data_IF_273900749635
#
_entry.id   IF_273900749635
#
_cell.length_a   1.000
_cell.length_b   1.000
_cell.length_c   1.000
_cell.angle_alpha   90.00
_cell.angle_beta   90.00
_cell.angle_gamma   90.00
#
_symmetry.space_group_name_H-M   'P 1'
#
loop_
_entity.id
_entity.type
_entity.pdbx_description
1 polymer ?
#
# COMPACT_ATOMS: atom_id res chain seq x y z
N UNK A 1 39.03 19.73 -6.13
CA UNK A 1 37.77 20.17 -6.76
C UNK A 1 36.78 18.20 -6.43
N UNK A 2 36.35 17.82 -5.13
CA UNK A 2 36.15 16.50 -5.22
C UNK A 2 34.61 16.53 -5.89
N UNK A 3 34.35 15.84 -6.85
CA UNK A 3 33.06 15.92 -7.54
C UNK A 3 31.73 15.36 -6.34
N UNK A 4 30.72 16.12 -6.29
CA UNK A 4 29.83 15.30 -5.47
C UNK A 4 29.46 14.34 -6.23
N UNK A 5 29.45 13.22 -5.73
CA UNK A 5 28.90 12.08 -5.83
C UNK A 5 27.26 12.01 -5.66
N UNK A 6 26.32 12.32 -6.62
CA UNK A 6 24.68 12.32 -6.70
C UNK A 6 24.69 11.22 -5.38
N UNK A 7 23.94 11.14 -4.13
CA UNK A 7 23.81 10.36 -3.46
C UNK A 7 22.15 9.95 -4.23
N UNK A 8 22.49 8.43 -4.89
CA UNK A 8 21.07 7.99 -5.12
C UNK A 8 20.17 7.62 -3.84
N UNK A 9 18.65 8.01 -4.04
CA UNK A 9 17.79 7.21 -3.12
C UNK A 9 17.50 6.23 -3.26
N UNK A 10 17.73 5.36 -1.93
CA UNK A 10 17.29 4.06 -2.88
C UNK A 10 15.82 3.88 -2.01
N UNK A 11 14.82 3.59 -2.92
CA UNK A 11 13.79 3.45 -3.13
C UNK A 11 13.18 1.69 -2.75
N UNK A 12 13.19 1.45 -1.92
CA UNK A 12 12.95 -0.24 -1.07
C UNK A 12 11.65 -0.34 -1.51
N UNK A 13 11.23 -1.47 -2.05
CA UNK A 13 10.30 -2.38 -1.60
C UNK A 13 9.00 -2.14 -1.35
N UNK A 14 8.14 -1.77 -2.86
CA UNK A 14 6.89 -1.65 -2.68
C UNK A 14 5.90 -2.79 -2.08
N UNK A 15 5.52 -2.69 -1.01
CA UNK A 15 5.09 -3.77 -0.07
C UNK A 15 3.68 -3.29 -0.54
N UNK A 16 3.27 -4.77 -1.29
CA UNK A 16 2.17 -4.35 -1.71
C UNK A 16 1.04 -4.73 -0.86
N UNK A 17 -0.58 -4.69 -0.86
CA UNK A 17 -1.47 -4.87 -0.59
C UNK A 17 -2.07 -6.43 0.32
N UNK A 18 -3.55 -6.49 0.34
CA UNK A 18 -3.27 -7.53 0.77
C UNK A 18 -4.17 -7.91 -1.00
N UNK A 19 -4.42 -9.09 -1.39
CA UNK A 19 -4.55 -9.64 -2.93
C UNK A 19 -3.63 -8.88 -4.00
N UNK A 20 -2.68 -8.97 -3.83
CA UNK A 20 -1.80 -8.18 -4.88
C UNK A 20 -0.39 -8.99 -4.70
N UNK A 21 0.47 -8.21 -5.76
CA UNK A 21 1.55 -8.24 -6.17
C UNK A 21 1.84 -7.21 -6.54
N UNK A 22 3.94 -7.39 -7.00
CA UNK A 22 4.15 -6.29 -7.58
C UNK A 22 3.93 -6.14 -9.24
N UNK A 23 2.95 -5.59 -10.10
CA UNK A 23 3.62 -4.99 -11.14
C UNK A 23 3.32 -3.31 -11.60
N UNK A 24 3.37 -3.09 -10.75
CA UNK A 24 3.86 -1.13 -11.01
C UNK A 24 5.03 -0.88 -11.62
N UNK A 25 5.04 -1.74 -13.24
CA UNK A 25 6.72 -1.51 -14.04
C UNK A 25 6.30 0.40 -14.11
N UNK A 26 6.09 1.12 -14.10
CA UNK A 26 5.60 2.73 -14.61
C UNK A 26 6.13 3.38 -13.46
N UNK A 27 5.79 3.08 -12.60
CA UNK A 27 6.19 3.42 -10.91
C UNK A 27 7.86 3.40 -10.75
N UNK A 28 8.23 2.24 -11.33
CA UNK A 28 9.35 2.03 -10.67
C UNK A 28 9.96 3.22 -12.05
N UNK A 29 9.65 2.47 -13.21
CA UNK A 29 10.48 3.75 -14.02
C UNK A 29 10.50 5.34 -14.04
N UNK A 30 10.15 5.47 -13.67
CA UNK A 30 9.58 6.98 -12.87
C UNK A 30 10.60 7.22 -11.93
N UNK A 31 10.47 6.66 -10.99
CA UNK A 31 11.41 6.51 -9.99
C UNK A 31 12.78 6.61 -10.24
N UNK A 32 13.37 5.44 -11.09
CA UNK A 32 14.59 5.08 -11.71
C UNK A 32 15.03 6.31 -12.58
N UNK A 33 14.29 7.05 -13.43
CA UNK A 33 14.72 8.63 -13.76
C UNK A 33 15.03 9.84 -13.11
N UNK A 34 14.33 9.61 -11.98
CA UNK A 34 14.53 10.36 -10.95
C UNK A 34 15.89 10.44 -10.25
N UNK A 35 16.53 9.50 -10.50
CA UNK A 35 17.88 8.34 -9.63
C UNK A 35 17.34 8.26 -8.69
N UNK A 36 16.78 7.28 -8.72
CA UNK A 36 16.36 5.97 -6.97
C UNK A 36 17.10 4.55 -8.20
N UNK A 37 17.25 4.00 -7.13
CA UNK A 37 17.25 2.94 -7.17
C UNK A 37 15.94 1.85 -6.22
N UNK A 38 15.31 1.20 -7.49
CA UNK A 38 13.78 0.72 -7.24
C UNK A 38 13.97 -0.71 -7.28
N UNK A 39 13.08 -1.56 -5.69
CA UNK A 39 13.32 -2.49 -5.43
C UNK A 39 11.99 -3.53 -5.04
N UNK A 40 11.52 -4.52 -5.57
CA UNK A 40 10.19 -4.85 -5.19
C UNK A 40 10.18 -6.06 -4.35
N UNK A 41 9.54 -6.65 -3.35
CA UNK A 41 8.80 -7.65 -2.94
C UNK A 41 7.56 -8.62 -2.87
N UNK A 42 7.59 -9.04 -3.46
CA UNK A 42 6.33 -9.95 -3.30
C UNK A 42 6.99 -11.19 -1.64
N UNK A 43 6.00 -9.95 -0.65
CA UNK A 43 5.79 -10.76 0.52
C UNK A 43 5.45 -11.95 0.61
N UNK A 44 6.02 -13.12 1.57
CA UNK A 44 5.80 -14.31 1.64
C UNK A 44 4.29 -14.75 1.77
N UNK A 45 3.98 -15.70 0.52
CA UNK A 45 2.44 -16.01 0.55
C UNK A 45 1.80 -15.26 -0.78
N UNK A 46 2.36 -14.68 -1.09
CA UNK A 46 1.72 -14.02 -2.22
C UNK A 46 2.71 -13.81 -3.67
N UNK A 47 2.19 -13.27 -4.44
CA UNK A 47 2.65 -13.28 -6.02
C UNK A 47 3.67 -14.43 -6.20
N UNK A 48 4.86 -13.83 -6.81
CA UNK A 48 5.60 -15.02 -6.74
C UNK A 48 6.67 -15.84 -5.59
N UNK A 49 6.25 -15.11 -4.58
CA UNK A 49 6.52 -16.12 -3.47
C UNK A 49 5.64 -16.79 -3.01
N UNK A 50 4.19 -17.13 -3.60
CA UNK A 50 3.39 -17.78 -3.16
C UNK A 50 3.62 -19.39 -3.83
N UNK A 51 3.59 -20.00 -2.64
CA UNK A 51 3.77 -22.02 -2.79
C UNK A 51 2.61 -23.18 -2.74
N UNK A 52 2.12 -23.88 -3.54
CA UNK A 52 1.14 -24.69 -3.88
C UNK A 52 0.51 -24.75 -2.72
N UNK A 53 0.88 -25.11 -1.97
CA UNK A 53 0.75 -25.93 -0.35
C UNK A 53 0.02 -24.38 0.79
N UNK A 54 0.51 -23.51 0.39
CA UNK A 54 0.08 -22.20 1.16
C UNK A 54 -1.28 -21.42 0.62
N UNK A 55 -2.03 -21.03 1.97
CA UNK A 55 -2.90 -20.11 1.49
C UNK A 55 -2.65 -18.82 1.66
N UNK A 56 -2.95 -18.11 0.45
CA UNK A 56 -2.62 -17.09 -0.34
C UNK A 56 -2.74 -15.80 1.03
N UNK A 57 -1.41 -15.10 1.20
CA UNK A 57 -1.48 -13.95 2.32
C UNK A 57 -2.36 -13.87 3.64
N UNK A 58 -1.65 -15.46 3.75
CA UNK A 58 -2.63 -15.95 5.35
C UNK A 58 -1.31 -15.42 6.59
N UNK A 59 -1.60 -15.39 7.27
CA UNK A 59 -0.76 -14.87 8.71
C UNK A 59 -1.31 -14.80 9.62
N UNK A 60 -1.40 -14.71 11.05
CA UNK A 60 -1.85 -14.40 12.22
C UNK A 60 -0.53 -13.88 13.06
N UNK A 61 0.37 -13.50 12.86
CA UNK A 61 1.38 -12.52 12.69
C UNK A 61 1.78 -11.85 12.07
N UNK A 62 2.24 -9.93 11.68
CA UNK A 62 2.80 -9.19 11.12
C UNK A 62 3.92 -9.27 11.21
N UNK A 63 4.71 -9.73 12.18
CA UNK A 63 5.98 -9.85 12.28
C UNK A 63 6.83 -10.67 11.93
N UNK A 64 6.09 -11.26 11.66
CA UNK A 64 6.44 -12.36 10.25
C UNK A 64 6.86 -12.16 9.03
N UNK A 65 6.61 -10.79 8.87
CA UNK A 65 7.24 -10.30 7.17
C UNK A 65 8.51 -9.35 7.91
N UNK A 66 8.89 -8.90 9.01
CA UNK A 66 10.25 -8.60 9.76
C UNK A 66 11.43 -9.61 9.15
N UNK A 67 11.58 -10.50 8.85
CA UNK A 67 12.51 -11.14 8.51
C UNK A 67 12.77 -10.87 7.42
N UNK A 68 11.72 -11.14 6.35
CA UNK A 68 12.45 -10.57 4.68
C UNK A 68 12.54 -9.39 3.91
N UNK A 69 11.66 -8.06 5.17
CA UNK A 69 12.06 -6.87 4.51
C UNK A 69 13.53 -7.14 5.34
N UNK A 70 13.85 -7.57 6.56
CA UNK A 70 15.38 -7.19 6.91
C UNK A 70 16.08 -7.86 5.69
N UNK A 71 15.88 -9.00 5.68
CA UNK A 71 16.93 -9.59 4.57
C UNK A 71 16.98 -8.70 3.57
N UNK A 72 15.95 -8.22 2.81
CA UNK A 72 15.95 -7.23 1.72
C UNK A 72 16.76 -6.24 2.32
N UNK A 73 16.95 -5.34 3.09
CA UNK A 73 17.78 -4.42 3.79
C UNK A 73 18.78 -4.67 3.86
N UNK A 74 19.33 -6.34 3.97
CA UNK A 74 20.82 -6.13 4.20
C UNK A 74 21.35 -6.33 2.50
N UNK A 75 20.34 -6.82 1.54
CA UNK A 75 20.86 -7.15 0.29
C UNK A 75 21.64 -6.28 -0.27
N UNK A 76 20.76 -4.70 0.23
CA UNK A 76 20.93 -3.80 -1.03
C UNK A 76 21.95 -3.29 -0.04
N UNK A 77 21.95 -3.02 1.09
CA UNK A 77 23.18 -2.45 1.98
C UNK A 77 24.53 -2.80 1.25
N UNK A 78 24.61 -3.90 1.31
CA UNK A 78 25.72 -4.73 0.59
C UNK A 78 26.25 -4.37 -0.78
N UNK A 79 24.87 -4.21 -1.70
CA UNK A 79 24.92 -3.21 -3.40
C UNK A 79 25.38 -1.47 -3.28
N UNK A 80 24.82 -0.99 -1.80
CA UNK A 80 24.38 0.26 -1.84
C UNK A 80 24.54 0.94 -0.45
N UNK A 81 26.15 0.88 -0.18
CA UNK A 81 26.88 1.01 1.53
C UNK A 81 26.05 2.99 1.36
N UNK A 82 26.02 3.11 2.63
CA UNK A 82 25.46 4.99 3.00
C UNK A 82 24.53 5.65 2.27
N UNK A 83 23.28 5.07 1.30
CA UNK A 83 22.65 5.69 0.87
C UNK A 83 21.65 5.37 1.51
N UNK A 84 20.40 6.49 1.74
CA UNK A 84 19.03 6.53 2.34
C UNK A 84 18.15 5.65 1.95
N UNK A 85 17.43 4.93 2.75
CA UNK A 85 16.86 3.75 2.11
C UNK A 85 15.03 4.21 2.90
N UNK A 86 14.08 4.15 1.49
CA UNK A 86 12.77 4.59 1.44
C UNK A 86 12.36 3.44 1.62
N UNK A 87 11.22 3.26 2.57
CA UNK A 87 10.31 1.99 2.28
C UNK A 87 8.65 2.65 1.91
N UNK A 88 8.48 2.03 1.12
CA UNK A 88 7.00 2.23 0.84
C UNK A 88 6.22 1.19 0.72
N UNK A 89 4.73 1.03 0.86
CA UNK A 89 3.78 0.36 1.25
C UNK A 89 2.25 0.70 0.78
N UNK A 90 1.60 0.33 0.27
CA UNK A 90 0.12 0.21 -0.25
C UNK A 90 -0.56 -0.62 0.21
N UNK A 91 -1.79 -0.06 0.86
CA UNK A 91 -2.68 -0.60 1.62
C UNK A 91 -1.94 -1.47 3.02
N UNK A 92 -2.95 -2.51 3.10
CA UNK A 92 -1.92 -3.78 4.35
C UNK A 92 -0.31 -3.57 3.95
N UNK A 93 0.27 -3.84 3.31
CA UNK A 93 1.97 -3.46 2.79
C UNK A 93 2.08 -2.22 3.23
N UNK A 94 1.06 -1.05 3.47
CA UNK A 94 1.16 -0.08 4.20
C UNK A 94 1.49 0.33 5.61
N UNK A 95 1.10 -0.88 6.06
CA UNK A 95 0.29 -0.89 7.61
C UNK A 95 1.69 -2.07 8.22
N UNK A 96 2.43 -2.60 7.43
CA UNK A 96 3.59 -3.42 7.64
C UNK A 96 4.68 -2.83 7.44
N UNK A 97 4.41 -2.26 6.84
CA UNK A 97 6.04 -1.14 6.60
C UNK A 97 5.59 -0.07 7.89
N UNK A 98 4.82 0.02 7.99
CA UNK A 98 4.45 1.59 9.23
C UNK A 98 5.31 0.65 10.61
N UNK A 99 4.69 -0.74 10.97
CA UNK A 99 5.05 -1.50 11.84
C UNK A 99 6.41 -1.51 11.63
N UNK A 100 6.90 -2.14 10.38
CA UNK A 100 8.38 -2.63 10.62
C UNK A 100 9.29 -1.44 10.85
N UNK A 101 9.06 -0.04 10.14
CA UNK A 101 9.87 0.92 10.53
C UNK A 101 9.51 1.21 12.07
N UNK A 102 8.54 1.27 12.48
CA UNK A 102 8.34 1.33 14.33
C UNK A 102 9.73 0.66 15.16
N UNK A 103 9.58 -0.76 14.87
CA UNK A 103 10.12 -2.06 15.27
C UNK A 103 11.70 -2.01 14.43
N UNK A 104 12.56 -0.82 13.76
CA UNK A 104 13.82 -0.78 13.35
C UNK A 104 13.90 0.72 13.31
N UNK A 105 14.02 1.42 14.56
CA UNK A 105 14.22 3.13 14.32
C UNK A 105 15.76 3.33 13.78
N UNK A 106 16.02 3.92 13.54
CA UNK A 106 17.35 4.59 12.77
C UNK A 106 17.56 3.84 11.34
N UNK A 107 16.52 2.77 10.75
CA UNK A 107 16.90 1.74 9.82
C UNK A 107 16.41 2.82 8.39
N UNK A 108 15.60 3.11 8.25
CA UNK A 108 15.08 4.00 7.18
C UNK A 108 15.59 5.67 7.41
N UNK A 109 15.22 5.68 6.02
CA UNK A 109 16.02 7.79 6.03
C UNK A 109 14.10 8.07 5.16
N UNK A 110 13.30 7.38 5.44
CA UNK A 110 11.93 7.66 4.98
C UNK A 110 10.79 6.61 4.50
N UNK A 111 9.36 7.10 4.51
CA UNK A 111 8.30 5.91 4.63
C UNK A 111 7.80 6.69 4.02
N UNK A 112 7.16 5.85 2.55
CA UNK A 112 6.15 6.80 1.37
C UNK A 112 4.89 5.28 1.76
N UNK A 113 3.69 6.05 2.18
CA UNK A 113 2.34 5.07 2.02
C UNK A 113 1.53 5.52 0.82
N UNK A 114 1.18 4.60 0.12
CA UNK A 114 0.19 4.94 -0.94
C UNK A 114 -1.34 4.25 -0.66
N UNK A 115 -1.35 4.77 0.01
CA UNK A 115 -3.11 4.66 0.77
C UNK A 115 -2.75 3.44 2.33
N UNK A 116 -1.99 3.61 2.65
CA UNK A 116 -1.50 2.57 3.57
C UNK A 116 -2.84 2.28 4.58
N UNK A 117 -3.05 0.92 4.78
CA UNK A 117 -4.16 0.92 5.75
C UNK A 117 -4.23 0.67 7.35
N UNK A 118 -4.19 1.83 7.89
CA UNK A 118 -3.51 2.74 9.42
C UNK A 118 -4.47 2.22 10.63
N UNK A 119 -6.01 2.46 9.95
CA UNK A 119 -7.06 2.17 10.80
C UNK A 119 -8.41 1.10 10.18
N UNK A 120 -8.93 0.42 10.82
CA UNK A 120 -10.62 0.23 10.30
C UNK A 120 -11.34 1.25 9.68
N UNK A 121 -11.89 1.34 8.62
CA UNK A 121 -13.23 2.07 7.96
C UNK A 121 -13.98 2.91 9.33
N UNK A 122 -14.23 2.01 9.80
CA UNK A 122 -15.41 2.70 11.39
C UNK A 122 -14.53 2.79 12.34
N UNK A 123 -13.61 3.56 12.16
CA UNK A 123 -12.94 4.39 13.20
C UNK A 123 -12.43 3.04 14.57
N UNK A 124 -11.66 3.55 15.46
CA UNK A 124 -10.77 3.12 16.81
C UNK A 124 -12.26 2.18 17.53
N UNK A 125 -13.45 3.06 17.43
CA UNK A 125 -14.40 2.87 18.64
C UNK A 125 -15.23 1.17 18.03
N UNK A 126 -15.10 1.34 16.67
CA UNK A 126 -15.57 -0.28 16.13
C UNK A 126 -14.60 -1.39 16.75
N UNK A 127 -13.61 -1.20 15.68
CA UNK A 127 -12.49 -2.04 16.25
C UNK A 127 -12.07 -2.35 17.70
N UNK A 128 -11.92 -1.55 18.37
CA UNK A 128 -12.36 -2.13 19.92
C UNK A 128 -13.51 -2.30 20.59
N UNK A 129 -14.41 -2.26 19.80
CA UNK A 129 -15.56 -2.91 20.18
C UNK A 129 -15.78 -4.68 19.46
N UNK A 130 -15.02 -4.68 18.46
CA UNK A 130 -14.99 -5.92 17.29
C UNK A 130 -13.62 -6.85 18.03
N UNK A 131 -12.59 -6.24 18.44
CA UNK A 131 -11.59 -7.24 19.36
C UNK A 131 -12.19 -8.36 19.48
N UNK A 132 -12.15 -7.95 20.55
CA UNK A 132 -12.32 -9.07 21.51
C UNK A 132 -13.27 -10.10 21.07
N UNK A 133 -14.27 -10.14 20.13
CA UNK A 133 -15.26 -11.12 19.13
C UNK A 133 -14.45 -11.62 18.32
N UNK A 134 -13.61 -11.19 17.58
CA UNK A 134 -12.89 -11.77 16.71
C UNK A 134 -11.77 -12.24 17.09
N UNK A 135 -10.96 -11.90 18.37
CA UNK A 135 -10.19 -13.09 18.93
C UNK A 135 -10.48 -14.00 19.84
N UNK A 136 -11.96 -13.77 20.22
CA UNK A 136 -12.54 -15.44 20.62
C UNK A 136 -12.80 -16.34 19.38
N UNK A 137 -13.33 -16.02 18.05
CA UNK A 137 -13.09 -16.79 17.26
C UNK A 137 -11.69 -17.41 16.23
N UNK A 138 -11.12 -16.68 16.22
CA UNK A 138 -9.53 -16.59 15.60
C UNK A 138 -9.37 -18.35 16.61
N UNK A 139 -9.42 -17.41 18.26
CA UNK A 139 -8.73 -18.58 19.29
C UNK A 139 -9.64 -19.90 18.92
N UNK A 140 -10.26 -20.43 18.34
CA UNK A 140 -11.00 -21.28 18.22
C UNK A 140 -10.80 -21.70 16.98
N UNK A 141 -11.04 -21.18 15.95
CA UNK A 141 -11.12 -21.36 14.23
C UNK A 141 -10.41 -20.27 13.71
N UNK A 142 -9.33 -20.37 13.55
CA UNK A 142 -8.25 -19.51 13.38
C UNK A 142 -8.66 -18.99 11.71
N UNK A 143 -8.76 -19.98 10.87
CA UNK A 143 -9.00 -19.88 9.48
C UNK A 143 -10.72 -19.59 9.07
N UNK A 144 -11.59 -19.31 10.27
CA UNK A 144 -13.27 -18.74 10.01
C UNK A 144 -13.20 -17.66 9.04
N UNK A 145 -14.01 -17.66 8.03
CA UNK A 145 -13.67 -16.88 7.11
C UNK A 145 -14.74 -15.78 7.75
N UNK A 146 -14.60 -14.23 8.06
CA UNK A 146 -15.11 -13.07 8.21
C UNK A 146 -15.98 -12.70 7.33
N UNK A 147 -17.17 -12.65 7.15
CA UNK A 147 -17.56 -11.93 5.80
C UNK A 147 -17.51 -10.48 6.35
N UNK A 148 -16.71 -10.67 4.84
CA UNK A 148 -16.19 -9.15 3.86
C UNK A 148 -17.22 -7.94 3.86
N UNK A 149 -17.23 -7.43 3.79
CA UNK A 149 -18.39 -6.35 2.98
C UNK A 149 -17.50 -5.60 2.40
N UNK A 150 -18.21 -5.70 0.83
CA UNK A 150 -17.37 -4.72 -0.33
C UNK A 150 -18.50 -4.81 -1.58
N UNK A 151 -18.25 -3.87 -2.58
CA UNK A 151 -18.74 -3.68 -3.75
C UNK A 151 -17.68 -4.34 -4.83
N UNK A 152 -16.70 -4.68 -4.14
CA UNK A 152 -15.62 -5.22 -5.63
C UNK A 152 -15.34 -4.03 -6.43
N UNK A 153 -15.92 -2.84 -6.44
CA UNK A 153 -15.55 -2.03 -7.21
C UNK A 153 -13.72 -1.69 -7.68
N UNK A 154 -13.03 -2.17 -6.69
CA UNK A 154 -11.77 -1.76 -6.66
C UNK A 154 -11.20 -2.51 -7.86
N UNK A 155 -11.13 -3.82 -7.68
CA UNK A 155 -11.06 -5.22 -8.38
C UNK A 155 -11.46 -5.12 -9.86
N UNK A 156 -12.69 -4.94 -9.82
CA UNK A 156 -13.67 -4.41 -11.14
C UNK A 156 -12.82 -3.42 -11.96
N UNK A 157 -12.58 -2.28 -10.91
CA UNK A 157 -11.97 -1.18 -12.06
C UNK A 157 -10.42 -1.35 -12.46
N UNK A 158 -9.90 -2.73 -12.44
CA UNK A 158 -8.78 -2.83 -13.29
C UNK A 158 -8.49 -3.54 -14.40
N UNK A 159 -9.61 -3.86 -14.59
CA UNK A 159 -10.34 -4.57 -16.23
C UNK A 159 -9.85 -3.14 -17.28
N UNK A 160 -9.97 -1.97 -16.27
CA UNK A 160 -9.88 -0.91 -17.03
C UNK A 160 -11.41 -0.25 -17.55
N UNK A 161 -11.64 1.32 -17.87
CA UNK A 161 -12.74 1.97 -18.14
C UNK A 161 -13.34 1.30 -19.83
N UNK A 162 -12.51 0.51 -20.61
CA UNK A 162 -13.22 0.09 -21.91
C UNK A 162 -13.78 -1.46 -21.83
N UNK A 163 -13.50 -1.74 -20.83
CA UNK A 163 -14.51 -3.13 -20.03
C UNK A 163 -16.04 -2.41 -19.33
N UNK A 164 -16.26 -1.21 -19.22
CA UNK A 164 -17.10 -0.68 -18.49
C UNK A 164 -17.97 0.17 -19.70
N UNK A 165 -19.43 -0.13 -19.40
CA UNK A 165 -20.28 0.86 -19.93
C UNK A 165 -20.27 2.81 -19.94
N UNK A 166 -19.33 3.00 -19.22
CA UNK A 166 -19.01 4.47 -18.83
C UNK A 166 -17.96 5.12 -20.09
N UNK A 167 -18.16 6.41 -20.31
CA UNK A 167 -17.51 6.85 -21.29
C UNK A 167 -15.96 7.15 -20.97
N UNK A 168 -15.14 6.82 -21.64
CA UNK A 168 -13.94 7.54 -21.61
C UNK A 168 -13.29 8.97 -21.34
N UNK A 169 -12.82 9.27 -20.34
CA UNK A 169 -13.24 10.81 -20.40
C UNK A 169 -11.94 11.42 -21.58
N UNK A 170 -12.18 12.77 -22.00
CA UNK A 170 -11.18 13.30 -22.83
C UNK A 170 -9.67 13.37 -22.25
N UNK A 171 -8.90 12.98 -23.68
CA UNK A 171 -7.36 12.99 -23.43
C UNK A 171 -7.22 11.87 -22.77
N UNK A 172 -7.22 10.65 -22.67
CA UNK A 172 -6.89 9.47 -22.34
C UNK A 172 -6.79 8.67 -23.04
N UNK A 173 -5.84 8.29 -23.50
CA UNK A 173 -4.99 7.14 -24.19
C UNK A 173 -5.91 5.95 -24.39
N UNK A 174 -6.17 5.09 -25.61
CA UNK A 174 -6.78 3.95 -25.39
C UNK A 174 -6.07 3.26 -24.95
N UNK A 175 -4.51 3.26 -25.38
CA UNK A 175 -3.46 1.99 -24.70
C UNK A 175 -3.12 1.96 -23.42
N UNK A 176 -3.85 3.63 -22.21
CA UNK A 176 -3.35 3.54 -21.47
C UNK A 176 -4.23 2.21 -20.76
N UNK A 177 -2.95 2.03 -19.63
CA UNK A 177 -4.09 0.86 -18.65
C UNK A 177 -4.99 0.97 -17.75
N UNK A 178 -5.16 2.27 -17.65
CA UNK A 178 -6.58 2.52 -17.04
C UNK A 178 -7.54 2.33 -17.54
N UNK A 179 -7.72 2.58 -19.04
CA UNK A 179 -8.20 2.26 -19.65
C UNK A 179 -8.55 0.89 -20.53
N UNK A 180 -7.14 0.49 -21.14
CA UNK A 180 -7.11 -0.99 -21.71
C UNK A 180 -7.39 -2.27 -20.71
N UNK A 181 -7.16 -1.84 -19.48
CA UNK A 181 -7.01 -3.00 -17.96
C UNK A 181 -5.36 -3.03 -17.91
N UNK A 182 -5.53 -3.01 -16.59
CA UNK A 182 -4.00 -3.44 -16.16
C UNK A 182 -3.64 -5.14 -16.48
N UNK A 183 -2.38 -5.51 -16.65
CA UNK A 183 -2.00 -6.97 -16.98
C UNK A 183 -1.74 -7.24 -15.57
N UNK A 184 -2.95 -7.80 -15.06
CA UNK A 184 -2.76 -8.58 -13.66
C UNK A 184 -2.61 -10.19 -13.85
N UNK A 185 -2.05 -10.81 -12.66
CA UNK A 185 -2.21 -11.79 -13.04
C UNK A 185 -3.58 -12.69 -11.79
N UNK A 186 -4.55 -13.27 -12.78
CA UNK A 186 -5.56 -13.22 -11.57
C UNK A 186 -5.37 -14.37 -10.52
N UNK A 187 -4.56 -15.87 -10.71
CA UNK A 187 -3.90 -16.15 -9.57
C UNK A 187 -3.42 -15.90 -8.73
N UNK A 188 -2.84 -14.62 -8.75
CA UNK A 188 -1.92 -13.38 -7.43
C UNK A 188 -2.94 -12.62 -6.98
N UNK A 189 -4.23 -12.15 -7.56
CA UNK A 189 -4.91 -10.66 -7.81
C UNK A 189 -6.41 -10.74 -8.09
N UNK A 190 -6.88 -11.23 -7.15
CA UNK A 190 -8.61 -11.98 -8.07
C UNK A 190 -9.50 -10.79 -7.61
N UNK A 191 -10.34 -10.41 -8.70
CA UNK A 191 -11.20 -8.95 -8.73
C UNK A 191 -12.03 -9.23 -7.40
N UNK A 192 -12.35 -10.37 -6.80
CA UNK A 192 -13.42 -10.69 -5.49
C UNK A 192 -12.51 -10.58 -4.40
N UNK A 193 -11.42 -10.62 -4.60
CA UNK A 193 -10.31 -10.75 -3.43
C UNK A 193 -10.10 -12.24 -3.13
N UNK A 194 -9.32 -12.54 -1.53
CA UNK A 194 -9.46 -13.63 -1.01
C UNK A 194 -10.35 -13.66 0.36
N UNK A 195 -11.13 -14.61 0.60
CA UNK A 195 -11.54 -14.68 2.26
C UNK A 195 -10.71 -13.88 3.67
N UNK A 196 -11.31 -13.36 4.13
CA UNK A 196 -10.58 -13.18 5.17
C UNK A 196 -10.64 -13.85 6.37
N UNK A 197 -9.57 -14.60 6.82
CA UNK A 197 -9.42 -15.51 8.17
C UNK A 197 -9.57 -14.57 9.34
N UNK A 198 -10.42 -14.98 10.11
CA UNK A 198 -10.50 -14.55 11.61
C UNK A 198 -9.04 -13.86 12.60
N UNK A 199 -8.27 -14.97 12.29
CA UNK A 199 -6.77 -14.98 12.63
C UNK A 199 -5.96 -13.63 12.28
N UNK A 200 -6.32 -13.58 11.04
CA UNK A 200 -5.74 -12.34 10.14
C UNK A 200 -5.95 -11.36 10.31
N UNK A 201 -7.69 -11.20 10.21
CA UNK A 201 -8.21 -10.23 10.71
C UNK A 201 -7.83 -9.28 12.38
N UNK A 202 -7.56 -10.28 13.20
CA UNK A 202 -7.11 -10.12 14.43
C UNK A 202 -5.64 -9.54 14.48
N UNK A 203 -4.75 -9.87 13.65
CA UNK A 203 -3.14 -9.67 13.65
C UNK A 203 -3.02 -7.84 12.67
N UNK A 204 -3.84 -7.62 11.95
CA UNK A 204 -4.23 -6.81 11.56
C UNK A 204 -5.45 -5.47 12.51
N UNK A 205 -6.10 -5.79 13.09
CA UNK A 205 -6.57 -5.26 14.22
C UNK A 205 -5.76 -5.08 15.64
N UNK A 206 -4.75 -6.27 15.33
CA UNK A 206 -3.81 -5.35 16.62
C UNK A 206 -2.56 -4.69 15.77
N UNK A 207 -1.96 -4.70 14.69
CA UNK A 207 -1.46 -4.12 14.11
C UNK A 207 -2.03 -2.24 13.96
N UNK A 208 -3.30 -2.36 13.56
CA UNK A 208 -3.90 -0.86 14.28
C UNK A 208 -3.87 -0.22 15.37
N UNK A 209 -4.40 -1.10 16.38
CA UNK A 209 -4.26 -0.62 17.99
C UNK A 209 -2.92 -0.19 18.07
N UNK A 210 -1.62 -1.04 17.72
CA UNK A 210 0.01 -0.49 18.04
C UNK A 210 0.04 0.74 17.02
N UNK A 211 -0.29 1.39 16.35
CA UNK A 211 -0.37 2.08 14.90
C UNK A 211 -0.57 3.34 15.65
N UNK A 212 -2.28 3.44 16.18
CA UNK A 212 -2.74 4.22 16.96
C UNK A 212 -1.93 4.66 18.24
N UNK A 213 -1.42 3.81 19.10
CA UNK A 213 -0.99 3.88 20.78
C UNK A 213 0.60 4.21 20.41
N UNK A 214 1.19 3.83 20.06
CA UNK A 214 2.75 3.00 20.36
C UNK A 214 3.64 3.83 18.97
N UNK A 215 3.00 3.88 17.86
CA UNK A 215 3.86 4.21 16.74
C UNK A 215 4.46 5.75 16.51
N UNK A 216 5.71 5.87 17.08
CA UNK A 216 6.21 7.13 16.38
C UNK A 216 7.27 6.86 15.47
N UNK A 217 7.42 7.25 14.30
CA UNK A 217 8.76 6.78 13.24
C UNK A 217 9.97 7.99 13.72
N UNK A 218 11.23 7.96 13.29
CA UNK A 218 12.05 8.99 13.04
C UNK A 218 12.74 9.55 12.22
N UNK A 219 11.74 9.03 11.15
CA UNK A 219 11.70 9.37 9.85
C UNK A 219 10.96 10.24 9.05
N UNK A 220 10.83 11.10 8.24
CA UNK A 220 9.95 11.54 7.29
C UNK A 220 8.98 10.87 6.84
N UNK A 221 7.97 10.66 6.84
CA UNK A 221 6.80 10.30 6.20
C UNK A 221 5.63 10.97 4.80
N UNK A 222 5.89 10.06 4.15
CA UNK A 222 4.79 10.67 2.69
C UNK A 222 3.30 10.16 2.65
N UNK A 223 2.42 10.17 3.11
CA UNK A 223 1.03 9.87 3.30
C UNK A 223 0.24 10.24 2.40
N UNK A 224 0.19 9.78 0.95
CA UNK A 224 -0.93 9.58 -0.30
C UNK A 224 -2.02 8.79 0.08
N UNK A 225 -3.11 9.69 -0.67
CA UNK A 225 -4.73 9.14 0.05
C UNK A 225 -5.40 9.82 -0.90
N UNK A 226 -6.29 9.48 -1.09
CA UNK A 226 -7.34 9.56 -2.07
C UNK A 226 -8.27 10.59 -1.73
N UNK A 227 -8.81 11.85 -2.53
CA UNK A 227 -9.68 12.99 -2.51
C UNK A 227 -10.54 12.55 -1.74
N UNK A 228 -11.12 11.07 -1.93
CA UNK A 228 -13.18 11.05 -1.40
C UNK A 228 -12.97 9.21 -1.57
N UNK A 229 -14.08 9.09 -0.72
CA UNK A 229 -14.04 7.45 -0.28
C UNK A 229 -15.49 7.37 -1.60
N UNK A 230 -15.74 6.19 -1.97
CA UNK A 230 -17.35 5.77 -2.82
C UNK A 230 -16.71 3.98 -2.35
N UNK A 231 -18.28 3.99 -1.47
CA UNK A 231 -18.71 2.68 -0.73
C UNK A 231 -20.33 2.64 -1.53
N UNK A 232 -20.97 2.88 -1.90
CA UNK A 232 -22.26 3.16 -2.72
C UNK A 232 -21.98 1.48 -3.62
N UNK A 233 -23.33 0.79 -4.15
CA UNK A 233 -23.37 -0.12 -4.84
C UNK A 233 -23.50 -0.11 -6.50
N UNK A 234 -23.67 1.74 -6.76
CA UNK A 234 -23.32 1.72 -7.48
C UNK A 234 -22.51 1.72 -8.74
N UNK A 235 -22.40 1.54 -9.98
CA UNK A 235 -20.89 1.34 -10.63
C UNK A 235 -21.14 2.60 -11.49
N UNK A 236 -20.58 3.77 -11.26
CA UNK A 236 -20.03 5.14 -11.92
C UNK A 236 -18.47 5.55 -11.82
N UNK A 237 -18.29 6.75 -12.72
CA UNK A 237 -17.23 7.75 -12.59
C UNK A 237 -16.78 7.32 -11.18
N UNK A 238 -17.02 8.00 -10.27
CA UNK A 238 -16.61 7.85 -8.74
C UNK A 238 -15.85 6.82 -8.12
N UNK A 239 -16.06 5.58 -9.16
CA UNK A 239 -15.03 4.18 -8.74
C UNK A 239 -13.50 4.27 -9.36
N UNK A 240 -13.18 5.46 -10.71
CA UNK A 240 -12.21 5.44 -10.86
C UNK A 240 -11.60 7.04 -10.35
N UNK A 241 -12.25 7.77 -9.39
CA UNK A 241 -11.61 9.01 -8.73
C UNK A 241 -12.07 9.02 -7.26
N UNK A 242 -12.40 8.03 -6.67
CA UNK A 242 -12.29 8.01 -5.35
C UNK A 242 -11.64 6.51 -4.98
N UNK A 243 -11.42 6.01 -3.54
CA UNK A 243 -10.94 4.85 -2.95
C UNK A 243 -12.58 4.55 -2.58
N UNK A 244 -12.56 3.36 -2.86
CA UNK A 244 -13.46 2.25 -3.33
C UNK A 244 -13.29 1.42 -1.90
N UNK A 245 -11.91 1.41 -0.94
CA UNK A 245 -11.85 0.40 0.37
C UNK A 245 -11.62 1.12 0.91
N UNK A 246 -11.00 2.28 1.71
CA UNK A 246 -10.59 2.35 2.87
C UNK A 246 -11.60 3.90 2.76
N UNK A 247 -11.76 4.78 4.26
CA UNK A 247 -11.51 6.47 4.10
C UNK A 247 -10.02 6.72 4.05
N UNK A 248 -10.34 7.63 3.34
CA UNK A 248 -9.22 8.25 2.98
C UNK A 248 -9.10 9.74 4.21
N UNK A 249 -9.83 10.11 4.68
CA UNK A 249 -10.30 10.82 5.88
C UNK A 249 -9.51 10.20 6.98
N UNK A 250 -9.66 9.26 7.29
CA UNK A 250 -9.47 8.25 8.73
C UNK A 250 -7.87 8.30 8.88
N UNK A 251 -7.53 7.64 7.26
CA UNK A 251 -5.93 6.90 6.72
C UNK A 251 -5.00 8.39 6.95
N UNK A 252 -5.66 9.83 6.35
CA UNK A 252 -4.68 10.80 6.49
C UNK A 252 -4.58 10.98 8.05
N UNK A 253 -6.22 11.47 8.96
CA UNK A 253 -5.81 11.89 9.97
C UNK A 253 -4.97 10.69 11.17
N UNK A 254 -5.01 9.53 11.05
CA UNK A 254 -4.28 8.40 11.64
C UNK A 254 -2.44 8.64 11.24
N UNK A 255 -2.42 8.89 9.91
CA UNK A 255 -0.95 9.55 9.55
C UNK A 255 -0.54 10.48 9.90
N UNK A 256 -0.99 11.18 10.46
CA UNK A 256 -0.51 12.45 11.22
C UNK A 256 0.32 12.05 12.48
N UNK A 257 0.01 10.99 13.43
CA UNK A 257 1.07 10.98 14.32
C UNK A 257 2.06 10.17 14.10
N UNK A 258 2.24 9.40 12.87
CA UNK A 258 3.15 8.48 12.82
C UNK A 258 4.72 9.35 13.12
N UNK A 259 4.95 10.74 12.31
CA UNK A 259 6.24 11.36 13.26
C UNK A 259 6.12 12.66 13.07
N UNK A 260 7.22 13.22 13.63
CA UNK A 260 6.73 14.82 13.80
C UNK A 260 7.75 15.57 12.06
N UNK A 261 7.99 14.50 10.91
CA UNK A 261 7.22 15.27 9.50
C UNK A 261 6.78 14.33 8.75
N UNK A 262 5.20 14.92 8.51
CA UNK A 262 4.45 14.30 7.47
C UNK A 262 4.25 15.01 6.88
N UNK A 263 3.85 14.50 5.76
CA UNK A 263 3.68 15.40 4.14
C UNK A 263 2.48 14.25 3.91
N UNK A 264 0.91 14.88 3.85
CA UNK A 264 -0.03 14.31 3.56
C UNK A 264 -0.44 15.21 1.91
N UNK A 265 -0.52 14.19 1.17
CA UNK A 265 -0.78 14.32 0.04
C UNK A 265 -2.34 13.95 -0.67
N UNK A 266 -2.62 14.65 -1.31
CA UNK A 266 -4.20 13.89 -1.94
C UNK A 266 -4.51 14.24 -3.36
N UNK A 267 -5.18 12.92 -3.97
CA UNK A 267 -5.29 13.07 -5.54
C UNK A 267 -6.80 12.13 -5.41
N UNK A 268 -7.58 12.80 -6.85
CA UNK A 268 -8.75 12.24 -7.06
C UNK A 268 -8.43 11.03 -8.02
N UNK A 269 -8.07 9.68 -7.08
CA UNK A 269 -8.01 8.71 -7.35
C UNK A 269 -8.12 7.11 -7.46
N UNK A 270 -8.29 5.86 -7.91
CA UNK A 270 -8.82 5.29 -6.67
C UNK A 270 -7.28 4.58 -5.67
N UNK A 271 -8.21 3.31 -4.91
CA UNK A 271 -7.49 3.00 -3.58
C UNK A 271 -5.55 2.69 -4.36
N UNK A 272 -5.20 1.86 -5.31
CA UNK A 272 -3.67 2.40 -5.45
C UNK A 272 -3.96 3.34 -6.50
N UNK A 273 -3.09 4.61 -6.15
CA UNK A 273 -2.93 5.72 -6.68
C UNK A 273 -2.55 5.77 -7.91
N UNK A 274 -1.48 4.59 -7.92
CA UNK A 274 -0.18 4.82 -9.04
C UNK A 274 -1.44 3.40 -10.29
N UNK A 275 -2.39 3.09 -9.79
CA UNK A 275 -3.33 2.79 -11.19
C UNK A 275 -4.70 3.54 -11.37
N UNK A 276 -4.32 4.55 -10.76
CA UNK A 276 -5.80 5.88 -11.36
C UNK A 276 -5.36 6.25 -12.71
N UNK A 277 -5.78 6.62 -13.29
CA UNK A 277 -6.07 7.76 -14.83
C UNK A 277 -4.45 7.89 -14.86
N UNK A 278 -3.79 8.48 -15.93
CA UNK A 278 -2.72 8.86 -16.11
C UNK A 278 -2.51 10.11 -15.63
N UNK A 279 -3.07 11.38 -15.69
CA UNK A 279 -2.92 12.77 -15.02
C UNK A 279 -2.75 12.77 -13.32
N UNK A 280 -3.68 11.11 -13.37
CA UNK A 280 -2.94 11.03 -11.24
C UNK A 280 -2.18 10.65 -11.22
N UNK A 281 -1.92 9.71 -11.66
CA UNK A 281 -0.40 8.86 -11.79
C UNK A 281 0.39 9.83 -11.73
N UNK A 282 0.84 10.47 -13.19
CA UNK A 282 2.13 12.00 -13.42
C UNK A 282 1.79 12.80 -11.76
N UNK A 283 0.94 13.30 -11.47
CA UNK A 283 1.09 13.76 -10.37
C UNK A 283 1.24 13.83 -8.76
N UNK A 284 0.87 12.11 -8.39
CA UNK A 284 1.92 11.13 -7.56
C UNK A 284 3.17 11.38 -7.82
N UNK A 285 3.81 10.45 -8.74
CA UNK A 285 4.95 10.30 -9.53
C UNK A 285 5.89 11.43 -9.18
N UNK A 286 5.25 12.63 -9.60
CA UNK A 286 5.74 14.10 -9.49
C UNK A 286 5.90 14.22 -7.85
N UNK A 287 4.68 14.21 -7.35
CA UNK A 287 4.44 14.44 -5.59
C UNK A 287 5.64 13.44 -5.10
N UNK A 288 6.23 12.09 -5.44
CA UNK A 288 6.69 11.79 -4.72
C UNK A 288 8.65 12.00 -5.09
N UNK A 289 8.52 12.16 -6.48
CA UNK A 289 10.15 12.34 -6.80
C UNK A 289 9.89 13.97 -5.98
N UNK A 290 9.34 15.11 -5.63
CA UNK A 290 9.59 16.23 -4.89
C UNK A 290 9.76 15.99 -3.81
N UNK A 291 8.86 15.12 -2.92
CA UNK A 291 9.29 14.84 -1.44
C UNK A 291 10.53 14.45 -1.41
N UNK A 292 11.08 12.96 -1.95
CA UNK A 292 12.61 12.23 -2.42
C UNK A 292 13.44 13.51 -2.00
N UNK A 293 13.21 14.39 -2.88
CA UNK A 293 14.49 15.47 -3.08
C UNK A 293 14.28 16.76 -2.14
N UNK A 294 13.71 16.67 -1.33
CA UNK A 294 13.44 17.51 -0.55
C UNK A 294 13.63 16.92 1.12
N UNK A 295 13.55 15.64 1.42
CA UNK A 295 13.64 15.03 2.63
C UNK A 295 14.80 14.36 2.34
N UNK A 296 15.22 13.21 1.41
CA UNK A 296 15.94 12.42 1.60
C UNK A 296 17.07 12.72 0.92
N UNK A 297 17.15 13.19 -0.37
CA UNK A 297 18.20 13.44 -1.89
C UNK A 297 18.88 14.62 -1.11
#
# INVERSE_FOLDING_TARGET
>A
MQGRRHRQTVIRDNLHGRNDYFFQTEMADHLREAGAAFYALDMRKYGRSLRPHQTIGYTDDLSVYDEEIGEAIEMIREERDDEPIVLMGHSTGGLIATLWAHRHPGVLGGLILNSGWLEMQSMATWRGAMAPVIGRIAARSPMWEVPSGGTGHYGRSLAGRASSELDIPEGLSAQDPSVAGWPIIQEWKRPESYPVPASWLEAIMAGHDTVEKDVHLDCPVLSMVSTSAYVEEEWCERVFTSDTVLDPVVIAQRSLGLSDLVTIARFPGKHDLVLSDAPVREAVYATMRGWLGAFIG
#
